data_IF_860528747122
#
_entry.id   IF_860528747122
#
_cell.length_a   1.000
_cell.length_b   1.000
_cell.length_c   1.000
_cell.angle_alpha   90.00
_cell.angle_beta   90.00
_cell.angle_gamma   90.00
#
_symmetry.space_group_name_H-M   'P 1'
#
loop_
_entity.id
_entity.type
_entity.pdbx_description
1 polymer ?
#
# COMPACT_ATOMS: atom_id res chain seq x y z
N UNK A 1 -32.02 41.16 -42.82
CA UNK A 1 -32.57 40.79 -44.00
C UNK A 1 -30.94 39.52 -44.21
N UNK A 2 -30.67 38.60 -45.31
CA UNK A 2 -30.23 37.34 -44.95
C UNK A 2 -30.73 36.05 -44.31
N UNK A 3 -30.61 34.84 -44.86
CA UNK A 3 -32.08 34.48 -45.56
C UNK A 3 -32.02 33.23 -45.09
N UNK A 4 -32.97 32.46 -44.90
CA UNK A 4 -33.78 31.24 -44.84
C UNK A 4 -32.93 29.62 -45.37
N UNK A 5 -33.14 28.49 -45.24
CA UNK A 5 -32.86 27.38 -45.78
C UNK A 5 -32.73 25.99 -44.77
N UNK A 6 -33.73 25.61 -43.44
CA UNK A 6 -34.86 24.85 -43.92
C UNK A 6 -33.82 23.26 -44.92
N UNK A 7 -34.35 22.40 -43.72
CA UNK A 7 -35.30 21.12 -44.17
C UNK A 7 -34.38 20.03 -44.32
N UNK A 8 -35.22 18.59 -44.10
CA UNK A 8 -34.62 17.37 -44.09
C UNK A 8 -34.18 16.60 -42.57
N UNK A 9 -35.25 16.34 -41.93
CA UNK A 9 -36.23 14.70 -41.98
C UNK A 9 -35.46 13.53 -42.49
N UNK A 10 -35.25 12.00 -41.86
CA UNK A 10 -36.39 11.15 -41.89
C UNK A 10 -34.83 9.75 -42.57
N UNK A 11 -35.13 9.05 -41.33
CA UNK A 11 -34.77 7.53 -41.85
C UNK A 11 -34.30 6.69 -40.28
N UNK A 12 -35.05 6.21 -39.98
CA UNK A 12 -35.80 4.89 -39.56
C UNK A 12 -34.30 3.78 -40.02
N UNK A 13 -34.51 2.95 -38.76
CA UNK A 13 -34.26 1.37 -39.18
C UNK A 13 -32.93 0.83 -39.08
N UNK A 14 -32.71 0.37 -37.79
CA UNK A 14 -31.42 -1.05 -38.41
C UNK A 14 -31.47 -1.70 -36.74
N UNK A 15 -32.10 -2.31 -36.56
CA UNK A 15 -32.19 -3.95 -35.40
C UNK A 15 -31.61 -5.24 -36.31
N UNK A 16 -30.28 -5.32 -35.84
CA UNK A 16 -29.62 -6.22 -35.93
C UNK A 16 -29.70 -7.43 -34.74
N UNK A 17 -29.81 -8.51 -34.67
CA UNK A 17 -29.75 -9.84 -33.98
C UNK A 17 -28.13 -10.36 -34.66
N UNK A 18 -27.26 -10.67 -33.76
CA UNK A 18 -26.41 -11.90 -33.85
C UNK A 18 -25.90 -12.57 -32.67
N UNK A 19 -26.85 -13.17 -32.10
CA UNK A 19 -25.98 -14.36 -32.29
C UNK A 19 -25.21 -15.47 -31.76
N UNK A 20 -25.65 -15.86 -30.48
CA UNK A 20 -25.53 -16.75 -29.29
C UNK A 20 -24.32 -17.87 -30.08
N UNK A 21 -23.24 -18.31 -29.92
CA UNK A 21 -22.20 -19.49 -30.18
C UNK A 21 -21.81 -19.63 -29.00
N UNK A 22 -21.79 -20.96 -28.30
CA UNK A 22 -21.09 -21.56 -27.04
C UNK A 22 -19.41 -21.71 -27.63
N UNK A 23 -18.70 -21.70 -26.65
CA UNK A 23 -17.32 -21.64 -27.12
C UNK A 23 -17.00 -23.14 -26.51
N UNK A 24 -16.45 -24.14 -26.73
CA UNK A 24 -15.94 -25.27 -26.66
C UNK A 24 -15.15 -25.36 -25.18
N UNK A 25 -15.18 -25.88 -23.88
CA UNK A 25 -14.61 -25.97 -23.30
C UNK A 25 -13.35 -26.74 -22.94
N UNK A 26 -12.31 -27.35 -24.01
CA UNK A 26 -11.91 -28.21 -24.27
C UNK A 26 -10.72 -27.40 -25.03
N UNK A 27 -10.32 -26.16 -25.17
CA UNK A 27 -8.98 -25.94 -26.43
C UNK A 27 -8.28 -24.58 -25.53
N UNK A 28 -8.88 -24.47 -24.08
CA UNK A 28 -8.14 -23.47 -23.73
C UNK A 28 -7.40 -23.72 -22.02
N UNK A 29 -5.58 -24.36 -22.48
CA UNK A 29 -4.93 -24.16 -21.26
C UNK A 29 -4.43 -25.54 -21.36
N UNK A 30 -3.59 -26.38 -21.95
CA UNK A 30 -2.20 -27.08 -21.79
C UNK A 30 -1.25 -26.57 -21.40
N UNK A 31 -0.84 -25.62 -20.29
CA UNK A 31 0.23 -25.31 -19.76
C UNK A 31 0.42 -25.11 -18.19
N UNK A 32 -0.36 -25.91 -18.00
CA UNK A 32 0.01 -26.70 -16.32
C UNK A 32 -0.26 -28.28 -16.35
N UNK A 33 1.08 -28.40 -16.60
CA UNK A 33 1.32 -29.85 -16.01
C UNK A 33 2.72 -30.28 -16.82
N UNK A 34 3.99 -29.82 -16.10
CA UNK A 34 5.47 -30.14 -16.45
C UNK A 34 5.31 -29.97 -14.71
N UNK A 35 5.52 -30.11 -13.94
CA UNK A 35 6.16 -30.72 -12.22
C UNK A 35 7.10 -32.05 -12.13
N UNK A 36 8.26 -31.81 -11.85
CA UNK A 36 9.07 -32.64 -12.07
C UNK A 36 8.81 -34.00 -10.54
N UNK A 37 8.10 -33.85 -10.04
CA UNK A 37 7.40 -34.63 -8.90
C UNK A 37 6.13 -36.13 -9.23
N UNK A 38 6.12 -36.41 -10.52
CA UNK A 38 5.00 -36.89 -10.81
C UNK A 38 5.30 -38.05 -11.58
N UNK A 39 6.49 -38.45 -11.79
CA UNK A 39 6.97 -39.99 -12.37
C UNK A 39 7.11 -40.86 -10.63
N UNK A 40 6.42 -41.81 -10.48
CA UNK A 40 6.65 -42.64 -9.43
C UNK A 40 5.87 -43.78 -8.70
N UNK A 41 5.10 -44.23 -9.72
CA UNK A 41 4.27 -45.31 -9.76
C UNK A 41 4.57 -46.28 -10.26
N UNK A 42 4.91 -47.09 -9.09
CA UNK A 42 4.99 -48.17 -9.36
C UNK A 42 5.43 -49.58 -7.68
N UNK A 43 4.26 -50.19 -7.64
CA UNK A 43 4.17 -50.74 -6.00
C UNK A 43 5.10 -52.25 -6.51
N UNK A 44 5.58 -52.48 -4.74
CA UNK A 44 5.88 -53.96 -4.27
C UNK A 44 5.61 -53.82 -3.16
N UNK A 45 4.89 -54.70 -3.09
CA UNK A 45 4.38 -55.59 -1.50
C UNK A 45 4.83 -56.97 -1.70
N UNK A 46 5.50 -57.12 -1.99
CA UNK A 46 5.99 -59.26 -1.34
C UNK A 46 6.57 -59.15 -0.05
N UNK A 47 6.44 -59.82 1.02
CA UNK A 47 6.53 -60.82 2.00
C UNK A 47 7.45 -61.41 1.60
N UNK A 48 8.45 -62.07 2.39
CA UNK A 48 8.62 -63.58 2.00
C UNK A 48 10.13 -63.92 3.15
N UNK A 49 9.57 -64.45 4.32
CA UNK A 49 10.49 -65.09 5.13
C UNK A 49 11.59 -66.65 4.69
N UNK A 50 12.55 -66.34 5.33
CA UNK A 50 13.34 -67.69 5.64
C UNK A 50 13.25 -68.73 4.29
N UNK A 51 14.72 -69.32 3.85
CA UNK A 51 15.11 -70.51 4.65
C UNK A 51 16.79 -70.78 4.63
N UNK A 52 16.82 -71.39 5.04
CA UNK A 52 18.55 -72.02 5.33
C UNK A 52 18.97 -72.87 4.30
N UNK A 53 20.22 -73.01 3.59
CA UNK A 53 20.77 -74.00 3.35
C UNK A 53 22.52 -74.29 3.20
N UNK A 54 22.91 -75.31 4.01
CA UNK A 54 24.39 -75.28 4.36
C UNK A 54 24.85 -76.08 2.09
N UNK A 55 26.22 -76.00 2.36
CA UNK A 55 26.88 -77.06 1.46
C UNK A 55 28.17 -76.67 0.97
N UNK A 56 29.43 -76.73 1.19
CA UNK A 56 30.22 -77.23 0.94
C UNK A 56 31.44 -76.62 -0.78
N UNK A 57 32.85 -75.76 -0.66
CA UNK A 57 33.64 -75.86 -0.89
C UNK A 57 33.49 -76.60 -2.56
N UNK A 58 34.53 -74.99 -3.04
CA UNK A 58 35.51 -75.88 -4.02
C UNK A 58 36.05 -74.29 -4.70
N UNK A 59 36.99 -74.01 -4.97
CA UNK A 59 38.01 -73.20 -5.58
C UNK A 59 37.50 -72.25 -6.70
N UNK A 60 38.73 -71.33 -7.12
CA UNK A 60 38.23 -70.48 -7.87
C UNK A 60 38.50 -70.72 -9.40
N UNK A 61 37.12 -70.55 -9.88
CA UNK A 61 37.22 -69.76 -11.44
C UNK A 61 37.38 -68.28 -11.60
N UNK A 62 38.22 -67.51 -11.90
CA UNK A 62 38.51 -66.12 -12.19
C UNK A 62 37.25 -65.95 -13.14
N UNK A 63 36.46 -65.72 -12.78
CA UNK A 63 35.08 -64.81 -13.18
C UNK A 63 35.16 -63.45 -13.65
N UNK A 64 34.46 -63.37 -15.15
CA UNK A 64 34.84 -62.34 -15.61
C UNK A 64 33.80 -60.74 -14.99
N UNK A 65 34.37 -60.47 -14.42
CA UNK A 65 33.41 -59.46 -13.26
C UNK A 65 32.56 -58.09 -14.30
N UNK A 66 31.20 -58.63 -14.68
CA UNK A 66 30.63 -58.11 -15.55
C UNK A 66 30.85 -55.99 -15.36
N UNK A 67 30.65 -55.72 -16.77
CA UNK A 67 31.37 -54.55 -16.87
C UNK A 67 30.21 -52.95 -15.82
N UNK A 68 29.01 -53.96 -15.70
CA UNK A 68 27.75 -52.96 -14.76
C UNK A 68 28.17 -53.46 -13.10
N UNK A 69 29.43 -54.54 -13.12
CA UNK A 69 29.76 -54.42 -11.52
C UNK A 69 31.04 -53.84 -10.90
N UNK A 70 31.92 -53.65 -12.71
CA UNK A 70 32.59 -52.95 -12.19
C UNK A 70 32.48 -51.17 -11.90
N UNK A 71 31.56 -51.27 -12.65
CA UNK A 71 30.66 -49.46 -13.18
C UNK A 71 29.83 -49.36 -11.27
N UNK A 72 28.92 -50.12 -11.01
CA UNK A 72 28.87 -50.13 -9.88
C UNK A 72 29.28 -50.53 -8.69
N UNK A 73 30.89 -50.94 -8.87
CA UNK A 73 31.87 -50.64 -7.65
C UNK A 73 32.41 -49.74 -7.82
N UNK A 74 32.38 -48.90 -9.04
CA UNK A 74 33.63 -47.79 -9.07
C UNK A 74 32.56 -46.62 -8.91
N UNK A 75 31.48 -46.76 -9.22
CA UNK A 75 30.40 -45.43 -8.70
C UNK A 75 30.28 -45.48 -7.06
N UNK A 76 29.77 -46.81 -6.17
CA UNK A 76 30.14 -46.73 -4.99
C UNK A 76 31.70 -46.20 -4.53
N UNK A 77 32.83 -46.63 -5.14
CA UNK A 77 33.94 -46.31 -4.79
C UNK A 77 33.95 -44.19 -5.08
N UNK A 78 33.71 -43.81 -6.12
CA UNK A 78 32.98 -42.60 -6.55
C UNK A 78 32.53 -41.88 -5.36
N UNK A 79 30.87 -42.00 -4.99
CA UNK A 79 30.35 -41.79 -3.80
C UNK A 79 31.25 -41.37 -2.66
N UNK A 80 31.77 -42.65 -2.28
CA UNK A 80 32.56 -43.20 -0.98
C UNK A 80 33.74 -41.93 -0.81
N UNK A 81 34.39 -41.95 -2.37
CA UNK A 81 35.44 -40.37 -1.95
C UNK A 81 35.26 -39.42 -2.39
N UNK A 82 33.58 -38.94 -2.58
CA UNK A 82 33.04 -38.01 -2.72
C UNK A 82 32.67 -37.31 -1.17
N UNK A 83 32.36 -38.65 -0.87
CA UNK A 83 31.68 -38.24 0.63
C UNK A 83 32.84 -38.28 1.90
N UNK A 84 34.12 -38.85 1.86
CA UNK A 84 34.98 -39.17 2.16
C UNK A 84 36.15 -37.67 2.23
N UNK A 85 36.35 -36.94 1.20
CA UNK A 85 37.41 -35.94 0.75
C UNK A 85 36.93 -34.23 0.75
N UNK A 86 35.51 -34.20 0.99
CA UNK A 86 35.51 -33.12 1.09
C UNK A 86 33.97 -32.38 2.50
N UNK A 87 34.25 -33.38 3.14
CA UNK A 87 32.88 -32.81 3.98
C UNK A 87 33.43 -32.09 5.40
N UNK A 88 34.58 -31.89 5.60
CA UNK A 88 34.99 -31.52 6.77
C UNK A 88 34.74 -30.16 6.73
N UNK A 89 35.48 -29.52 5.94
CA UNK A 89 36.13 -28.30 5.17
C UNK A 89 34.64 -27.42 4.52
N UNK A 90 33.88 -28.38 3.47
CA UNK A 90 32.38 -28.12 3.04
C UNK A 90 31.54 -27.73 4.23
N UNK A 91 31.26 -28.42 5.12
CA UNK A 91 30.79 -27.79 6.46
C UNK A 91 30.88 -26.58 7.16
N UNK A 92 32.01 -26.58 7.46
CA UNK A 92 32.26 -25.20 8.14
C UNK A 92 31.71 -23.90 7.18
N UNK A 93 31.65 -23.96 6.00
CA UNK A 93 31.91 -22.41 5.03
C UNK A 93 30.67 -22.35 5.39
N UNK A 94 29.22 -23.65 5.13
CA UNK A 94 27.99 -23.69 5.16
C UNK A 94 27.12 -23.63 6.36
N UNK A 95 28.11 -23.97 7.94
CA UNK A 95 27.74 -23.67 8.93
C UNK A 95 27.96 -21.80 9.26
N UNK A 96 29.10 -21.46 8.78
CA UNK A 96 29.23 -20.31 9.03
C UNK A 96 28.08 -19.15 7.90
N UNK A 97 27.71 -19.50 6.41
CA UNK A 97 26.99 -19.06 5.89
C UNK A 97 25.01 -18.96 6.26
N UNK A 98 24.85 -19.84 6.90
CA UNK A 98 23.93 -20.49 7.59
C UNK A 98 23.75 -19.43 8.63
N UNK A 99 25.00 -18.83 9.33
CA UNK A 99 25.60 -17.99 10.44
C UNK A 99 24.95 -17.03 10.37
N UNK A 100 25.51 -16.76 8.68
CA UNK A 100 25.51 -15.10 8.87
C UNK A 100 24.06 -14.78 7.89
N UNK A 101 23.88 -15.73 7.81
CA UNK A 101 21.97 -15.68 6.99
C UNK A 101 21.41 -15.76 8.19
N UNK A 102 21.44 -16.50 8.81
CA UNK A 102 20.62 -15.77 10.19
C UNK A 102 20.46 -14.56 10.91
N UNK A 103 21.91 -14.01 11.17
CA UNK A 103 22.56 -13.00 11.74
C UNK A 103 21.69 -11.71 10.63
N UNK A 104 21.72 -11.67 9.20
CA UNK A 104 21.64 -10.98 8.44
C UNK A 104 19.97 -10.85 8.48
N UNK A 105 19.64 -11.85 8.85
CA UNK A 105 17.40 -12.16 8.91
C UNK A 105 17.40 -11.41 10.07
N UNK A 106 17.77 -11.63 11.07
CA UNK A 106 18.09 -10.86 12.57
C UNK A 106 18.22 -9.70 12.61
N UNK A 107 19.18 -9.45 11.96
CA UNK A 107 19.33 -8.09 12.23
C UNK A 107 18.15 -6.86 10.69
N UNK A 108 18.08 -7.51 9.91
CA UNK A 108 16.74 -6.69 8.99
C UNK A 108 15.74 -6.71 9.74
N UNK A 109 15.12 -7.59 10.63
CA UNK A 109 14.35 -7.76 11.04
C UNK A 109 14.04 -6.72 12.06
N UNK A 110 15.11 -6.52 13.05
CA UNK A 110 15.36 -5.38 13.55
C UNK A 110 15.32 -3.93 13.10
N UNK A 111 15.51 -4.03 12.08
CA UNK A 111 15.71 -2.91 11.83
C UNK A 111 14.33 -2.52 11.05
N UNK A 112 13.54 -3.41 10.43
CA UNK A 112 11.96 -3.41 10.56
C UNK A 112 11.18 -2.91 11.14
N UNK A 113 11.16 -3.62 12.45
CA UNK A 113 11.06 -3.29 13.92
C UNK A 113 10.79 -2.06 14.23
N UNK A 114 12.35 -1.43 13.80
CA UNK A 114 12.09 -0.19 14.77
C UNK A 114 11.80 1.15 13.73
N UNK A 115 12.08 0.50 12.42
CA UNK A 115 11.16 1.61 11.23
C UNK A 115 9.73 1.67 11.96
N UNK A 116 8.80 0.59 12.24
CA UNK A 116 7.79 -0.02 12.05
C UNK A 116 7.08 1.10 13.81
N UNK A 117 8.06 1.27 14.89
CA UNK A 117 8.25 1.68 15.88
C UNK A 117 8.15 2.96 15.88
N UNK A 118 9.01 3.57 14.97
CA UNK A 118 9.26 5.09 14.70
C UNK A 118 8.37 5.47 13.95
N UNK A 119 7.22 4.99 12.90
CA UNK A 119 6.63 5.33 12.54
C UNK A 119 5.42 5.58 13.17
N UNK A 120 5.26 4.48 14.21
CA UNK A 120 3.86 4.38 15.04
C UNK A 120 3.95 5.79 16.11
N UNK A 121 5.22 6.50 16.21
CA UNK A 121 5.31 7.27 17.45
C UNK A 121 5.21 8.97 16.66
N UNK A 122 5.58 9.08 15.01
CA UNK A 122 5.35 9.96 14.58
C UNK A 122 3.58 10.54 13.90
N UNK A 123 2.89 8.81 13.82
CA UNK A 123 1.45 8.85 13.72
C UNK A 123 0.89 9.59 14.80
N UNK A 124 1.07 8.85 16.38
CA UNK A 124 0.54 9.96 17.17
C UNK A 124 1.17 10.92 17.83
N UNK A 125 2.24 11.60 17.50
CA UNK A 125 2.63 12.99 17.31
C UNK A 125 1.42 14.11 16.65
N UNK A 126 1.54 13.39 14.78
CA UNK A 126 1.01 14.20 14.56
C UNK A 126 -0.96 14.13 14.87
N UNK A 127 -1.18 13.13 15.38
CA UNK A 127 -2.63 13.02 15.72
C UNK A 127 -2.74 14.22 16.85
N UNK A 128 -1.49 14.07 17.73
CA UNK A 128 -1.99 14.68 19.06
C UNK A 128 -2.04 16.50 18.84
N UNK A 129 -0.91 17.01 17.59
CA UNK A 129 -0.87 17.92 16.96
C UNK A 129 -1.98 18.53 16.50
N UNK A 130 -2.72 17.93 15.27
CA UNK A 130 -3.87 18.15 14.87
C UNK A 130 -5.16 18.12 15.81
N UNK A 131 -5.47 17.81 17.06
CA UNK A 131 -6.47 17.52 17.76
C UNK A 131 -5.64 19.06 18.65
N UNK A 132 -4.32 19.41 18.99
CA UNK A 132 -4.41 20.79 19.52
C UNK A 132 -5.01 21.88 18.29
N UNK A 133 -4.49 21.89 17.19
CA UNK A 133 -5.17 22.48 16.10
C UNK A 133 -6.17 22.43 16.19
N UNK A 134 -7.12 21.65 16.10
CA UNK A 134 -8.13 21.29 15.86
C UNK A 134 -9.00 22.05 16.85
N UNK A 135 -8.98 22.28 18.28
CA UNK A 135 -9.40 22.73 19.43
C UNK A 135 -9.05 24.34 19.50
N UNK A 136 -7.70 24.92 18.86
CA UNK A 136 -7.81 26.18 18.72
C UNK A 136 -8.52 26.82 17.66
N UNK A 137 -8.84 25.80 16.46
CA UNK A 137 -10.06 26.28 15.37
C UNK A 137 -11.19 25.77 15.77
N UNK A 138 -11.45 25.80 16.78
CA UNK A 138 -12.98 25.39 16.87
C UNK A 138 -13.03 26.29 18.28
N UNK A 139 -12.61 26.82 19.14
CA UNK A 139 -12.07 27.78 19.55
C UNK A 139 -12.69 28.94 18.98
N UNK A 140 -12.03 29.50 18.03
CA UNK A 140 -11.81 30.68 17.14
C UNK A 140 -13.59 30.60 16.30
N UNK A 141 -13.89 29.46 15.99
CA UNK A 141 -15.17 29.28 15.30
C UNK A 141 -16.34 29.30 15.99
N UNK A 142 -16.04 28.85 17.31
CA UNK A 142 -17.53 29.44 18.81
C UNK A 142 -17.43 30.78 18.59
N UNK A 143 -16.12 31.60 19.31
CA UNK A 143 -15.88 33.32 18.75
C UNK A 143 -16.90 33.48 17.53
N UNK A 144 -16.64 33.21 16.45
CA UNK A 144 -16.54 33.94 15.35
C UNK A 144 -18.22 33.75 15.07
N UNK A 145 -18.94 32.56 15.30
CA UNK A 145 -20.29 32.14 15.27
C UNK A 145 -20.93 32.82 15.64
N UNK A 146 -20.97 33.58 16.97
CA UNK A 146 -21.62 34.52 17.85
C UNK A 146 -22.26 35.84 17.03
N UNK A 147 -21.26 36.21 16.38
CA UNK A 147 -21.71 37.24 15.24
C UNK A 147 -21.77 36.86 13.81
N UNK A 148 -21.04 35.81 13.03
CA UNK A 148 -21.59 35.26 11.83
C UNK A 148 -22.73 34.06 11.82
N UNK A 149 -23.42 33.83 12.96
CA UNK A 149 -24.16 32.91 12.92
C UNK A 149 -25.84 33.31 12.51
N UNK A 150 -25.98 32.26 11.69
CA UNK A 150 -26.81 32.14 10.18
C UNK A 150 -26.83 33.02 8.75
N UNK A 151 -25.52 33.64 8.90
CA UNK A 151 -24.54 33.72 7.47
C UNK A 151 -24.25 32.84 7.07
N UNK A 152 -24.19 33.21 5.51
CA UNK A 152 -22.75 32.02 5.12
C UNK A 152 -21.24 32.18 5.20
N UNK A 153 -21.27 33.17 6.32
CA UNK A 153 -19.56 32.91 7.28
C UNK A 153 -20.06 32.08 8.25
N UNK A 154 -20.71 31.35 8.57
CA UNK A 154 -20.97 30.62 9.89
C UNK A 154 -20.16 29.31 9.31
N UNK A 155 -18.95 29.33 10.31
CA UNK A 155 -17.96 28.10 9.88
C UNK A 155 -18.93 26.82 10.93
N UNK A 156 -18.65 25.78 10.45
CA UNK A 156 -18.87 24.41 10.76
C UNK A 156 -17.52 23.26 10.98
N UNK A 157 -17.37 22.62 11.78
CA UNK A 157 -15.88 21.71 12.76
C UNK A 157 -16.40 20.28 12.63
N UNK A 158 -15.55 19.33 11.69
CA UNK A 158 -15.27 18.22 12.25
C UNK A 158 -13.92 17.83 12.43
N UNK A 159 -13.80 16.46 13.30
CA UNK A 159 -12.74 15.75 13.06
C UNK A 159 -13.27 14.27 13.08
N UNK A 160 -12.56 13.67 11.50
CA UNK A 160 -12.58 12.59 11.13
C UNK A 160 -12.01 11.27 11.74
N UNK A 161 -10.81 11.71 12.21
CA UNK A 161 -9.91 10.81 13.01
C UNK A 161 -9.10 10.11 12.04
N UNK A 162 -8.75 8.91 12.28
CA UNK A 162 -7.89 8.26 11.34
C UNK A 162 -8.62 7.35 9.74
N UNK A 163 -8.29 7.76 9.26
CA UNK A 163 -9.25 7.93 7.30
C UNK A 163 -8.46 7.40 6.77
N UNK A 164 -8.28 5.45 6.41
CA UNK A 164 -7.58 4.66 5.10
C UNK A 164 -8.33 5.18 4.03
N UNK A 165 -7.17 5.67 3.05
CA UNK A 165 -7.71 5.50 1.79
C UNK A 165 -6.57 4.66 1.26
N UNK A 166 -7.40 3.68 0.26
CA UNK A 166 -6.49 2.89 -1.10
C UNK A 166 -5.75 3.58 -1.84
N UNK A 167 -5.05 4.42 -1.98
CA UNK A 167 -3.96 4.81 -2.67
C UNK A 167 -3.32 3.71 -4.43
N UNK A 168 -3.50 2.52 -4.26
CA UNK A 168 -3.07 1.66 -5.38
C UNK A 168 -4.48 0.21 -5.21
N UNK A 169 -5.07 0.64 -6.35
CA UNK A 169 -5.60 -1.10 -6.67
C UNK A 169 -5.44 -1.94 -7.34
N UNK A 170 -5.27 -3.30 -7.06
CA UNK A 170 -5.17 -3.88 -8.60
C UNK A 170 -5.71 -4.05 -9.66
N UNK A 171 -5.62 -4.67 -11.18
CA UNK A 171 -6.70 -4.65 -11.88
C UNK A 171 -7.87 -5.39 -11.17
N UNK A 172 -7.76 -6.33 -10.58
CA UNK A 172 -8.96 -7.03 -9.82
C UNK A 172 -9.38 -6.53 -8.88
N UNK A 173 -9.73 -5.15 -8.42
CA UNK A 173 -10.10 -4.02 -7.35
C UNK A 173 -9.79 -4.17 -6.55
N UNK A 174 -8.66 -5.15 -6.29
CA UNK A 174 -8.48 -5.24 -4.53
C UNK A 174 -7.23 -4.38 -4.04
N UNK A 175 -7.60 -3.63 -3.14
CA UNK A 175 -6.71 -2.55 -2.04
C UNK A 175 -4.97 -3.21 -2.16
N UNK A 176 -4.36 -2.95 -2.92
CA UNK A 176 -2.37 -2.89 -3.18
C UNK A 176 -1.76 -1.86 -2.27
N UNK A 177 -2.31 -0.84 -1.63
CA UNK A 177 -1.59 0.16 -1.17
C UNK A 177 -2.24 1.21 -0.23
N UNK A 178 -2.67 0.83 0.79
CA UNK A 178 -3.20 1.81 1.97
C UNK A 178 -2.50 3.04 2.34
N UNK A 179 -3.03 3.75 2.77
CA UNK A 179 -2.34 5.05 3.29
C UNK A 179 -3.48 5.48 4.66
N UNK A 180 -2.97 5.43 6.11
CA UNK A 180 -3.98 5.55 6.86
C UNK A 180 -3.63 7.94 6.88
N UNK A 181 -4.50 8.16 7.26
CA UNK A 181 -4.37 9.92 6.89
C UNK A 181 -5.45 10.33 8.55
N UNK A 182 -4.62 10.88 9.03
CA UNK A 182 -5.68 11.45 10.42
C UNK A 182 -6.42 13.26 9.97
N UNK A 183 -7.46 13.17 9.89
CA UNK A 183 -8.29 14.37 9.30
C UNK A 183 -9.13 15.20 10.24
N UNK A 184 -9.50 16.09 9.96
CA UNK A 184 -10.28 17.29 10.28
C UNK A 184 -10.16 18.38 9.62
N UNK A 185 -11.80 18.92 9.33
CA UNK A 185 -12.12 19.73 9.12
C UNK A 185 -13.18 21.21 9.42
N UNK A 186 -12.91 22.39 9.05
CA UNK A 186 -13.80 23.19 9.16
C UNK A 186 -13.94 23.90 8.03
N UNK A 187 -15.57 24.04 7.99
CA UNK A 187 -16.26 24.02 6.68
C UNK A 187 -17.50 25.49 6.68
N UNK A 188 -16.94 26.44 5.99
CA UNK A 188 -18.29 27.59 5.87
C UNK A 188 -18.90 26.92 4.81
N UNK A 189 -20.01 27.40 4.23
CA UNK A 189 -20.91 27.28 3.06
C UNK A 189 -20.07 27.22 1.59
N UNK A 190 -19.57 28.01 1.59
CA UNK A 190 -18.73 27.62 -0.04
C UNK A 190 -17.46 26.95 -0.03
N UNK A 191 -16.49 27.15 1.30
CA UNK A 191 -15.57 26.47 1.30
C UNK A 191 -14.68 26.08 2.59
N UNK A 192 -13.49 24.96 2.80
CA UNK A 192 -13.44 23.94 3.63
C UNK A 192 -12.31 24.22 3.90
N UNK A 193 -11.96 24.32 4.78
CA UNK A 193 -10.31 24.09 5.35
C UNK A 193 -10.14 22.77 6.01
N UNK A 194 -9.27 21.66 5.27
CA UNK A 194 -8.84 20.65 5.43
C UNK A 194 -7.84 20.18 6.22
N UNK A 195 -7.58 20.09 6.90
CA UNK A 195 -6.10 19.13 7.89
C UNK A 195 -5.91 17.79 7.62
N UNK A 196 -4.70 17.35 6.79
CA UNK A 196 -4.63 16.02 6.80
C UNK A 196 -2.97 15.37 7.24
N UNK A 197 -2.86 15.23 7.77
CA UNK A 197 -1.66 14.31 8.82
C UNK A 197 -0.94 12.91 8.06
N UNK A 198 -0.03 13.01 8.07
CA UNK A 198 0.61 12.02 6.85
C UNK A 198 1.75 11.85 7.50
N UNK A 199 2.41 10.61 7.69
CA UNK A 199 3.76 10.12 8.41
C UNK A 199 3.61 11.34 9.10
N UNK A 200 5.35 12.46 9.01
CA UNK A 200 5.81 13.48 9.80
C UNK A 200 5.20 14.88 9.30
N UNK A 201 4.50 14.87 8.94
CA UNK A 201 3.42 16.34 8.15
C UNK A 201 2.50 16.82 8.44
N UNK A 202 1.49 17.65 8.31
CA UNK A 202 0.64 18.17 8.04
C UNK A 202 0.62 19.05 7.08
N UNK A 203 -0.50 18.72 6.67
CA UNK A 203 -1.17 19.55 5.28
C UNK A 203 -2.25 20.19 5.27
N UNK A 204 -2.06 21.54 4.60
CA UNK A 204 -3.27 22.51 4.89
C UNK A 204 -4.05 22.53 3.42
N UNK A 205 -5.57 22.32 3.18
CA UNK A 205 -6.34 22.74 2.03
C UNK A 205 -7.17 23.22 2.04
N UNK A 206 -7.04 24.40 1.02
CA UNK A 206 -8.51 25.13 1.32
C UNK A 206 -9.13 24.54 0.02
N UNK A 207 -10.47 23.89 0.09
CA UNK A 207 -11.31 23.21 -1.10
C UNK A 207 -12.81 23.61 -0.85
N UNK A 208 -13.43 24.31 -2.25
CA UNK A 208 -14.47 24.39 -2.54
C UNK A 208 -15.20 22.97 -1.53
N UNK A 209 -16.61 23.48 -0.76
CA UNK A 209 -17.02 22.40 -0.20
C UNK A 209 -17.78 21.57 -1.32
N UNK A 210 -18.26 21.72 -2.42
CA UNK A 210 -19.00 21.04 -3.45
C UNK A 210 -18.06 20.12 -4.21
N UNK A 211 -16.42 20.28 -3.62
CA UNK A 211 -14.94 19.11 -4.22
C UNK A 211 -14.83 18.18 -2.76
N UNK A 212 -15.32 19.03 -1.63
CA UNK A 212 -14.81 18.20 -0.45
C UNK A 212 -15.84 16.86 -0.27
N UNK A 213 -16.90 16.88 -0.70
CA UNK A 213 -17.96 15.54 -0.72
C UNK A 213 -17.29 14.31 -1.23
N UNK A 214 -17.01 13.23 0.01
CA UNK A 214 -16.90 11.73 -0.08
C UNK A 214 -15.54 11.12 0.32
N UNK A 215 -14.60 12.04 0.95
CA UNK A 215 -13.51 11.82 1.81
C UNK A 215 -12.27 11.31 0.35
N UNK A 216 -12.60 12.05 -0.57
CA UNK A 216 -12.54 11.78 -1.54
C UNK A 216 -10.76 12.17 -1.91
N UNK A 217 -9.77 11.42 -2.94
CA UNK A 217 -8.84 11.96 -3.36
C UNK A 217 -8.41 13.43 -3.68
N UNK A 218 -9.38 13.85 -3.63
CA UNK A 218 -9.51 15.34 -4.44
C UNK A 218 -8.81 16.38 -3.95
N UNK A 219 -8.42 16.01 -2.60
CA UNK A 219 -7.52 16.98 -1.97
C UNK A 219 -5.95 16.94 -2.62
N UNK A 220 -5.76 15.71 -3.28
CA UNK A 220 -4.09 15.37 -4.21
C UNK A 220 -3.97 16.46 -4.78
N UNK A 221 -5.32 16.79 -5.96
CA UNK A 221 -6.18 17.60 -7.34
C UNK A 221 -5.43 19.00 -6.47
N UNK A 222 -5.26 19.39 -4.95
CA UNK A 222 -5.25 21.17 -4.85
C UNK A 222 -4.00 21.15 -4.41
N UNK A 223 -3.07 21.91 -4.46
CA UNK A 223 -1.80 23.02 -3.81
C UNK A 223 -2.62 22.91 -2.35
N UNK A 224 -0.95 22.07 -1.16
CA UNK A 224 -1.62 22.50 0.04
C UNK A 224 -1.27 24.44 0.12
N UNK A 225 -2.44 25.08 1.03
CA UNK A 225 -2.01 26.14 1.28
C UNK A 225 -0.76 26.71 2.39
N UNK A 226 -0.46 25.23 2.81
CA UNK A 226 0.67 25.18 3.73
C UNK A 226 1.45 23.66 4.56
N UNK A 227 1.73 23.48 4.72
CA UNK A 227 3.03 22.50 5.04
C UNK A 227 3.39 22.87 6.45
N UNK A 228 3.22 22.09 8.05
CA UNK A 228 3.70 21.81 8.85
C UNK A 228 4.96 20.68 8.76
N UNK A 229 5.58 20.29 9.27
CA UNK A 229 6.67 18.82 9.50
C UNK A 229 6.98 18.90 11.25
N UNK A 230 6.28 17.78 11.68
CA UNK A 230 6.81 17.32 12.91
C UNK A 230 8.05 16.84 13.40
N UNK A 231 8.88 16.69 13.89
CA UNK A 231 10.17 16.44 14.21
C UNK A 231 9.90 15.90 15.99
N UNK A 232 10.15 15.06 16.28
CA UNK A 232 10.29 14.08 17.37
C UNK A 232 11.70 14.03 17.88
N UNK A 233 11.96 14.25 19.07
CA UNK A 233 12.95 14.34 19.79
C UNK A 233 13.31 13.60 21.15
N UNK A 234 13.94 13.71 21.82
CA UNK A 234 14.01 12.79 23.23
C UNK A 234 13.58 13.86 24.23
N UNK A 235 13.54 15.04 23.27
CA UNK A 235 13.32 16.83 24.81
C UNK A 235 11.19 16.47 24.35
N UNK A 236 11.50 16.02 23.68
CA UNK A 236 9.51 15.93 23.47
C UNK A 236 9.40 16.31 21.67
N UNK A 237 8.03 16.78 21.34
CA UNK A 237 7.89 16.95 20.08
C UNK A 237 7.36 18.62 19.72
N UNK A 238 8.58 18.74 18.58
CA UNK A 238 8.75 20.30 18.15
C UNK A 238 8.15 20.07 16.55
N UNK A 239 7.77 20.94 15.94
CA UNK A 239 7.14 21.47 14.75
C UNK A 239 7.82 22.66 14.07
N UNK A 240 7.68 22.58 12.60
CA UNK A 240 8.00 23.90 12.18
C UNK A 240 7.45 24.38 10.97
N UNK A 241 7.18 25.41 10.34
CA UNK A 241 6.71 25.42 8.65
C UNK A 241 7.45 24.61 8.09
N UNK A 242 7.30 23.93 6.44
CA UNK A 242 7.93 23.41 6.03
C UNK A 242 8.81 24.34 4.88
N UNK A 243 7.85 25.04 4.79
CA UNK A 243 8.31 26.44 3.40
C UNK A 243 8.55 27.73 4.03
N UNK A 244 8.37 27.77 4.83
CA UNK A 244 8.52 29.05 6.02
C UNK A 244 7.73 29.80 5.87
N UNK A 245 6.32 29.70 5.37
CA UNK A 245 5.18 30.88 4.99
C UNK A 245 4.05 29.72 5.69
N UNK A 246 3.17 30.68 6.22
CA UNK A 246 3.32 31.83 6.85
C UNK A 246 4.77 32.14 7.88
N UNK A 247 5.23 32.88 8.14
CA UNK A 247 6.23 32.89 8.93
C UNK A 247 4.98 33.24 10.43
N UNK A 248 4.81 31.97 11.59
CA UNK A 248 4.46 32.14 12.27
C UNK A 248 5.44 31.52 13.50
N UNK A 249 5.34 31.93 14.56
CA UNK A 249 5.86 30.88 15.62
C UNK A 249 5.08 30.19 16.59
N UNK A 250 4.21 30.63 16.34
CA UNK A 250 3.51 29.79 17.20
C UNK A 250 1.95 28.87 16.80
N UNK A 251 1.20 28.12 16.93
CA UNK A 251 0.20 27.24 16.84
C UNK A 251 -0.94 28.30 16.49
N UNK A 252 -1.13 29.39 17.85
CA UNK A 252 -1.73 30.13 18.13
C UNK A 252 -2.10 31.14 16.62
N UNK A 253 -1.02 31.46 16.56
CA UNK A 253 -0.75 32.55 15.05
C UNK A 253 -1.28 31.49 14.02
N UNK A 254 -0.60 30.16 13.79
CA UNK A 254 -1.24 29.69 12.30
C UNK A 254 -2.63 29.61 12.71
N UNK A 255 -3.00 29.33 13.58
CA UNK A 255 -4.69 28.86 13.72
C UNK A 255 -5.32 30.36 13.27
N UNK A 256 -5.10 30.99 13.30
CA UNK A 256 -5.68 32.14 13.36
C UNK A 256 -5.54 32.90 11.42
N UNK A 257 -4.10 32.80 11.46
CA UNK A 257 -4.01 33.28 10.02
C UNK A 257 -4.52 31.94 8.89
N UNK A 258 -4.96 30.40 9.28
CA UNK A 258 -5.75 29.75 8.47
C UNK A 258 -7.01 29.97 8.58
N UNK A 259 -7.40 30.36 9.92
CA UNK A 259 -9.16 31.29 9.68
C UNK A 259 -9.56 31.87 9.38
N UNK A 260 -8.31 33.27 9.05
CA UNK A 260 -8.40 34.17 8.55
C UNK A 260 -8.91 33.96 7.02
N UNK A 261 -8.07 33.19 6.25
CA UNK A 261 -8.09 32.49 4.86
C UNK A 261 -8.85 32.11 4.58
N UNK A 262 -9.59 31.02 5.26
CA UNK A 262 -10.87 30.42 5.26
C UNK A 262 -11.82 31.60 5.41
N UNK A 263 -12.21 32.60 5.92
CA UNK A 263 -13.18 33.92 6.10
C UNK A 263 -12.89 34.17 4.96
N UNK A 264 -11.66 34.75 4.59
CA UNK A 264 -11.61 35.53 3.23
C UNK A 264 -11.86 35.07 1.99
N UNK A 265 -11.90 33.82 1.63
CA UNK A 265 -11.91 32.68 0.63
C UNK A 265 -13.78 32.67 0.41
N UNK A 266 -14.32 32.47 1.02
CA UNK A 266 -15.64 32.58 1.82
C UNK A 266 -16.31 34.07 1.38
N UNK A 267 -15.33 35.25 2.07
CA UNK A 267 -15.99 36.08 1.32
C UNK A 267 -15.90 36.48 -0.22
N UNK A 268 -14.70 36.58 -0.55
CA UNK A 268 -14.75 36.43 -2.12
C UNK A 268 -15.54 35.17 -2.90
N UNK A 269 -15.76 34.49 -2.95
CA UNK A 269 -16.94 33.66 -3.23
C UNK A 269 -18.34 34.11 -2.97
N UNK A 270 -18.84 34.15 -2.05
CA UNK A 270 -19.99 35.20 -1.71
C UNK A 270 -20.44 36.62 -2.69
N UNK A 271 -19.06 37.22 -3.17
CA UNK A 271 -19.17 38.43 -4.05
C UNK A 271 -19.49 38.33 -5.44
N UNK A 272 -18.49 37.23 -5.96
CA UNK A 272 -18.44 36.85 -7.09
C UNK A 272 -20.31 35.76 -7.27
N UNK A 273 -20.85 35.05 -6.53
CA UNK A 273 -22.09 34.66 -6.58
C UNK A 273 -23.32 35.80 -6.84
N UNK A 274 -22.60 36.88 -6.14
CA UNK A 274 -24.16 37.77 -6.29
C UNK A 274 -23.51 38.61 -7.39
N UNK A 275 -22.32 38.97 -8.40
CA UNK A 275 -22.21 39.33 -9.33
C UNK A 275 -22.55 38.50 -10.51
N UNK A 276 -22.96 37.06 -10.55
CA UNK A 276 -23.30 36.25 -11.52
C UNK A 276 -25.10 36.25 -11.54
N UNK A 277 -25.55 36.61 -10.32
CA UNK A 277 -26.93 36.44 -9.91
C UNK A 277 -27.77 37.95 -10.67
N UNK A 278 -27.15 38.72 -11.14
CA UNK A 278 -27.62 40.20 -11.63
C UNK A 278 -26.98 40.13 -13.35
N UNK A 279 -26.25 39.61 -14.13
CA UNK A 279 -26.12 39.87 -15.09
C UNK A 279 -27.06 38.79 -16.03
#
# INVERSE_FOLDING_TARGET
>A
MWDKKKGGSGGSGGSQKDSNKPRDPKETRKFLDNHPARQGGLARQVDRAGYEHAGYENNPTVGDVTAEEREAALSRQILVYHESQNAETGNDWMYKLKEDSMQYLAEKRGIDLQQIYRESIYKKGVETLIDKIYGLLQRYQFEFNQVAGGTELHVSGTISGDVTEVTRANKMREAQETKTYFRARLSTRSHSLVLRGKDDAIDFYLIPVNKVMALSKSEVDYKPLTRIQVKISELGMMWRMADGNPAVDSLDELCMWLFSHLITATKEAATEDKGAAAG
#
